data_IF_026720913847
#
_entry.id   IF_026720913847
#
_cell.length_a   1.000
_cell.length_b   1.000
_cell.length_c   1.000
_cell.angle_alpha   90.00
_cell.angle_beta   90.00
_cell.angle_gamma   90.00
#
_symmetry.space_group_name_H-M   'P 1'
#
loop_
_entity.id
_entity.type
_entity.pdbx_description
1 polymer ?
#
# COMPACT_ATOMS: atom_id res chain seq x y z
N UNK A 1 2.86 -23.94 17.61
CA UNK A 1 4.06 -24.20 17.23
C UNK A 1 4.12 -22.74 16.56
N UNK A 2 4.65 -21.98 17.66
CA UNK A 2 4.75 -20.40 17.35
C UNK A 2 5.69 -19.71 16.34
N UNK A 3 5.01 -19.40 14.79
CA UNK A 3 5.39 -18.45 14.02
C UNK A 3 5.60 -17.18 14.73
N UNK A 4 6.79 -16.69 15.29
CA UNK A 4 6.94 -15.41 15.43
C UNK A 4 7.45 -14.71 14.29
N UNK A 5 6.19 -14.07 13.95
CA UNK A 5 6.45 -12.83 13.13
C UNK A 5 7.12 -11.88 13.08
N UNK A 6 8.49 -11.86 13.52
CA UNK A 6 9.62 -10.68 13.37
C UNK A 6 9.27 -10.00 12.22
N UNK A 7 7.55 -9.10 12.37
CA UNK A 7 7.68 -8.04 11.30
C UNK A 7 8.95 -6.69 11.65
N UNK A 8 10.09 -7.27 10.80
CA UNK A 8 11.07 -6.44 10.45
C UNK A 8 12.19 -6.94 9.46
N UNK A 9 11.28 -6.26 8.00
CA UNK A 9 12.18 -5.62 7.60
C UNK A 9 12.93 -4.06 7.76
N UNK A 10 14.10 -3.94 8.05
CA UNK A 10 14.54 -2.54 7.82
C UNK A 10 14.15 -2.15 7.06
N UNK A 11 12.87 -1.39 6.90
CA UNK A 11 12.61 -0.58 5.76
C UNK A 11 14.18 -0.26 5.43
N UNK A 12 14.08 -0.36 3.74
CA UNK A 12 14.69 0.96 3.43
C UNK A 12 14.21 2.06 3.32
N UNK A 13 14.45 2.70 4.91
CA UNK A 13 14.22 4.45 5.23
C UNK A 13 15.04 4.95 4.01
N UNK A 14 14.27 5.91 3.06
CA UNK A 14 15.00 6.85 2.22
C UNK A 14 16.07 7.21 3.22
N UNK A 15 17.62 7.23 2.38
CA UNK A 15 18.44 7.92 2.87
C UNK A 15 18.63 9.38 3.48
N UNK A 16 17.67 10.03 3.24
CA UNK A 16 17.49 11.59 3.30
C UNK A 16 16.15 11.88 3.83
N UNK A 17 15.47 11.11 3.76
CA UNK A 17 14.02 11.86 4.59
C UNK A 17 12.95 11.77 3.42
N UNK A 18 13.10 11.54 2.45
CA UNK A 18 12.47 11.48 1.23
C UNK A 18 12.30 10.03 0.04
N UNK A 19 11.03 9.61 0.12
CA UNK A 19 10.75 8.61 -0.83
C UNK A 19 11.26 8.62 -2.39
N UNK A 20 11.74 7.52 -3.12
CA UNK A 20 11.44 7.77 -4.06
C UNK A 20 10.04 8.27 -5.25
N UNK A 21 10.13 8.53 -6.52
CA UNK A 21 9.27 8.23 -7.20
C UNK A 21 8.94 7.13 -7.31
N UNK A 22 9.78 6.59 -7.52
CA UNK A 22 9.20 5.02 -8.22
C UNK A 22 9.57 4.29 -6.60
N UNK A 23 8.46 3.49 -6.14
CA UNK A 23 8.63 2.62 -4.51
C UNK A 23 8.84 1.05 -5.16
N UNK A 24 9.53 0.44 -5.24
CA UNK A 24 9.47 -1.28 -4.63
C UNK A 24 8.74 -2.04 -4.30
N UNK A 25 8.17 -3.20 -4.46
CA UNK A 25 7.58 -3.77 -3.68
C UNK A 25 7.81 -3.56 -2.44
N UNK A 26 8.79 -3.66 -1.64
CA UNK A 26 9.17 -3.46 0.16
C UNK A 26 8.96 -2.26 0.49
N UNK A 27 9.46 -1.01 -0.61
CA UNK A 27 8.82 0.38 -0.05
C UNK A 27 8.23 0.71 -0.62
N UNK A 28 6.83 -0.08 -0.87
CA UNK A 28 5.57 0.19 -1.33
C UNK A 28 4.45 -0.43 0.30
N UNK A 29 5.13 -1.75 0.26
CA UNK A 29 4.60 -2.03 0.86
C UNK A 29 4.73 -1.43 2.80
N UNK A 30 5.99 -1.01 2.92
CA UNK A 30 6.60 -0.06 4.28
C UNK A 30 5.40 1.33 4.10
N UNK A 31 5.00 1.72 2.64
CA UNK A 31 4.51 3.19 2.80
C UNK A 31 2.92 2.94 3.31
N UNK A 32 2.64 1.83 2.56
CA UNK A 32 1.13 1.97 2.73
C UNK A 32 1.32 0.92 4.46
N UNK A 33 1.77 0.66 5.20
CA UNK A 33 1.87 0.07 6.48
C UNK A 33 1.43 -1.93 6.26
N UNK A 34 1.85 -2.40 5.06
CA UNK A 34 1.58 -4.01 4.63
C UNK A 34 3.01 -4.35 4.56
N UNK A 35 2.04 -6.00 4.23
CA UNK A 35 3.46 -6.84 3.92
C UNK A 35 3.95 -6.74 2.10
N UNK A 36 5.00 -7.06 1.77
CA UNK A 36 5.23 -7.03 0.76
C UNK A 36 4.68 -8.07 0.13
N UNK A 37 4.58 -8.90 0.37
CA UNK A 37 3.68 -10.71 0.19
C UNK A 37 2.31 -10.06 -0.09
N UNK A 38 1.65 -9.63 0.88
CA UNK A 38 0.17 -8.58 0.62
C UNK A 38 0.34 -7.88 -1.05
N UNK A 39 1.33 -6.79 -1.08
CA UNK A 39 1.43 -6.16 -1.91
C UNK A 39 1.33 -7.04 -3.56
N UNK A 40 2.08 -8.18 -3.36
CA UNK A 40 2.68 -9.16 -4.73
C UNK A 40 1.04 -10.06 -4.95
N UNK A 41 0.42 -10.60 -4.19
CA UNK A 41 -1.36 -11.02 -3.83
C UNK A 41 -2.30 -9.98 -4.59
N UNK A 42 -2.20 -8.92 -3.90
CA UNK A 42 -2.72 -7.82 -4.65
C UNK A 42 -3.16 -7.53 -6.05
N UNK A 43 -1.55 -7.85 -6.76
CA UNK A 43 -1.39 -7.53 -8.20
C UNK A 43 -2.16 -8.87 -8.79
N UNK A 44 -2.08 -9.85 -8.16
CA UNK A 44 -2.61 -11.14 -8.53
C UNK A 44 -3.95 -11.69 -8.80
N UNK A 45 -4.55 -10.76 -7.49
CA UNK A 45 -5.61 -10.81 -6.98
C UNK A 45 -6.90 -9.80 -7.64
N UNK A 46 -6.11 -8.45 -8.28
CA UNK A 46 -6.45 -7.84 -8.87
C UNK A 46 -7.45 -6.33 -7.39
N UNK A 47 -7.04 -6.48 -6.47
CA UNK A 47 -7.79 -6.13 -5.15
C UNK A 47 -6.43 -6.10 -3.87
N UNK A 48 -6.37 -5.44 -2.78
CA UNK A 48 -6.27 -4.59 -2.06
C UNK A 48 -6.98 -4.28 -0.90
N UNK A 49 -6.95 -4.85 0.20
CA UNK A 49 -8.22 -5.15 1.82
C UNK A 49 -9.99 -4.95 0.93
N UNK A 50 -9.91 -5.47 -0.42
CA UNK A 50 -11.54 -5.92 -0.96
C UNK A 50 -11.09 -4.33 -1.64
N UNK A 51 -10.45 -3.42 -2.07
CA UNK A 51 -10.70 -2.33 -3.12
C UNK A 51 -9.94 -2.81 -4.11
N UNK A 52 -9.83 -2.06 -5.06
CA UNK A 52 -8.80 -2.52 -6.80
C UNK A 52 -7.66 -2.36 -6.02
N UNK A 53 -6.59 -3.10 -6.58
CA UNK A 53 -5.14 -2.96 -5.89
C UNK A 53 -4.75 -1.11 -6.93
N UNK A 54 -3.72 -0.98 -6.10
CA UNK A 54 -2.93 0.49 -6.37
C UNK A 54 -2.37 -0.22 -7.92
N UNK A 55 -2.26 0.82 -8.79
CA UNK A 55 -1.68 0.80 -10.14
C UNK A 55 0.11 0.60 -10.36
N UNK A 56 0.90 -0.57 -11.25
CA UNK A 56 1.72 -0.67 -10.92
C UNK A 56 2.53 -0.64 -12.18
N UNK A 57 3.82 -0.24 -12.37
CA UNK A 57 4.53 -0.96 -13.41
C UNK A 57 5.42 -1.49 -13.41
N UNK A 58 5.27 -2.41 -14.59
CA UNK A 58 6.30 -3.65 -14.88
C UNK A 58 7.42 -2.76 -15.81
N UNK A 59 8.83 -3.16 -15.07
CA UNK A 59 9.76 -2.97 -15.96
C UNK A 59 10.98 -4.54 -15.99
N UNK A 60 10.99 -5.15 -17.14
CA UNK A 60 11.16 -6.00 -17.12
C UNK A 60 10.21 -7.22 -15.96
N UNK A 61 11.75 -8.02 -15.31
CA UNK A 61 11.11 -8.79 -13.80
C UNK A 61 10.84 -7.83 -12.95
N UNK A 62 11.07 -6.42 -12.82
CA UNK A 62 10.65 -5.71 -12.00
C UNK A 62 9.37 -5.14 -11.46
N UNK A 63 8.76 -4.86 -10.19
CA UNK A 63 7.83 -4.00 -10.18
C UNK A 63 7.77 -3.00 -9.55
N UNK A 64 7.11 -1.44 -10.00
CA UNK A 64 7.34 -0.41 -9.56
C UNK A 64 5.94 -0.03 -8.87
N UNK A 65 5.72 0.87 -7.83
CA UNK A 65 4.57 1.38 -8.05
C UNK A 65 5.68 3.15 -7.47
N UNK A 66 4.26 3.91 -8.64
CA UNK A 66 4.69 5.19 -8.49
C UNK A 66 4.19 6.21 -7.23
N UNK A 67 4.47 6.65 -6.55
CA UNK A 67 4.38 7.39 -5.24
C UNK A 67 3.06 8.30 -5.49
N UNK A 68 3.32 8.93 -6.43
CA UNK A 68 1.90 9.50 -6.80
C UNK A 68 0.80 9.16 -6.65
N UNK A 69 0.71 8.07 -7.83
CA UNK A 69 -0.24 6.56 -7.58
C UNK A 69 -0.65 5.68 -6.51
N UNK A 70 0.09 5.90 -5.52
CA UNK A 70 0.09 5.00 -3.91
C UNK A 70 -0.63 5.83 -2.88
N UNK A 71 -0.30 7.63 -2.90
CA UNK A 71 -0.90 8.88 -2.12
C UNK A 71 -2.52 8.81 -2.87
N UNK A 72 -2.69 8.84 -4.52
CA UNK A 72 -3.85 9.16 -5.12
C UNK A 72 -4.93 7.50 -4.40
N UNK A 73 -4.16 6.32 -4.15
CA UNK A 73 -4.77 5.20 -4.02
C UNK A 73 -4.91 5.06 -2.43
N UNK A 74 -4.41 5.51 -1.33
CA UNK A 74 -4.60 5.61 -0.45
C UNK A 74 -5.81 6.91 -0.31
N UNK A 75 -5.50 8.11 -0.46
CA UNK A 75 -6.48 9.01 -0.42
C UNK A 75 -8.45 8.52 -0.58
N UNK A 76 -8.39 7.85 -2.20
CA UNK A 76 -9.57 7.23 -2.86
C UNK A 76 -9.92 6.46 -1.27
N UNK A 77 -9.46 5.45 -0.92
CA UNK A 77 -9.42 4.61 -0.11
C UNK A 77 -9.63 4.76 1.36
N UNK A 78 -8.96 5.58 1.84
CA UNK A 78 -9.13 6.12 3.09
C UNK A 78 -10.12 6.93 3.67
N UNK A 79 -11.03 7.84 2.28
CA UNK A 79 -11.79 8.70 2.49
C UNK A 79 -13.29 8.04 2.99
N UNK A 80 -14.07 8.27 3.79
CA UNK A 80 -15.82 8.24 3.86
C UNK A 80 -15.86 7.12 4.72
N UNK A 81 -15.67 6.56 5.46
CA UNK A 81 -16.72 6.49 6.79
C UNK A 81 -17.78 7.60 7.46
N UNK A 82 -18.48 8.12 6.36
CA UNK A 82 -19.60 8.98 7.25
C UNK A 82 -20.10 8.03 7.76
N UNK A 83 -20.51 8.12 9.41
CA UNK A 83 -21.33 7.25 10.20
C UNK A 83 -22.68 7.59 9.68
N UNK A 84 -23.66 6.87 9.20
CA UNK A 84 -24.60 7.30 8.64
C UNK A 84 -26.22 7.79 9.87
N UNK A 85 -25.72 7.69 11.11
CA UNK A 85 -25.76 8.11 12.24
C UNK A 85 -25.84 9.43 12.13
N UNK A 86 -25.00 10.16 11.54
CA UNK A 86 -24.89 12.12 11.70
C UNK A 86 -25.93 12.74 10.50
N UNK A 87 -26.40 11.57 9.53
CA UNK A 87 -27.56 12.45 8.62
C UNK A 87 -29.05 12.26 9.29
N UNK A 88 -28.95 11.89 10.34
CA UNK A 88 -30.40 12.24 10.96
C UNK A 88 -30.25 12.78 12.10
N UNK A 89 -30.35 14.26 11.45
CA UNK A 89 -30.58 15.18 13.03
C UNK A 89 -32.00 16.09 11.77
N UNK A 90 -32.91 15.79 12.51
CA UNK A 90 -34.13 16.51 11.71
C UNK A 90 -34.04 18.49 11.65
#
# INVERSE_FOLDING_TARGET
>A
MAKKSLFNPEPHIPQNGKWPERLTDIQAAAFINTTPSTIRISRTTGKLWGVTAPHFIKIGSRVFYELEDLELWIKNNTTKQISTADSAFC
#
